data_IF_969771009767
#
_entry.id   IF_969771009767
#
_cell.length_a   1.000
_cell.length_b   1.000
_cell.length_c   1.000
_cell.angle_alpha   90.00
_cell.angle_beta   90.00
_cell.angle_gamma   90.00
#
_symmetry.space_group_name_H-M   'P 1'
#
loop_
_entity.id
_entity.type
_entity.pdbx_description
1 polymer ?
#
# COMPACT_ATOMS: atom_id res chain seq x y z
N UNK A 1 12.43 -13.77 -10.54
CA UNK A 1 13.85 -14.24 -10.52
C UNK A 1 14.16 -13.87 -9.38
N UNK A 2 15.22 -14.30 -8.68
CA UNK A 2 15.87 -14.06 -7.41
C UNK A 2 16.15 -12.79 -7.75
N UNK A 3 16.59 -11.83 -7.04
CA UNK A 3 17.06 -10.11 -7.13
C UNK A 3 16.15 -9.61 -7.07
N UNK A 4 14.66 -9.69 -7.73
CA UNK A 4 14.28 -8.44 -7.95
C UNK A 4 13.74 -8.03 -6.97
N UNK A 5 13.69 -6.50 -7.13
CA UNK A 5 13.34 -5.35 -6.40
C UNK A 5 14.05 -5.59 -4.96
N UNK A 6 15.59 -5.88 -5.17
CA UNK A 6 16.25 -6.53 -3.25
C UNK A 6 15.62 -7.74 -3.13
N UNK A 7 14.99 -8.28 -3.44
CA UNK A 7 14.11 -9.67 -2.60
C UNK A 7 14.67 -11.07 -3.44
N UNK A 8 15.05 -12.51 -2.32
CA UNK A 8 15.75 -13.38 -3.19
C UNK A 8 14.67 -14.04 -3.04
N UNK A 9 13.46 -14.53 -2.19
CA UNK A 9 12.41 -15.06 -1.70
C UNK A 9 11.24 -14.46 -2.10
N UNK A 10 10.37 -14.76 -2.28
CA UNK A 10 8.70 -14.32 -3.39
C UNK A 10 7.72 -15.44 -2.47
N UNK A 11 6.76 -14.95 -1.80
CA UNK A 11 5.21 -15.53 -2.40
C UNK A 11 4.69 -15.21 -3.14
N UNK A 12 3.46 -15.98 -3.44
CA UNK A 12 1.97 -16.35 -4.05
C UNK A 12 1.27 -16.07 -3.12
N UNK A 13 1.42 -15.99 -1.87
CA UNK A 13 0.47 -16.38 -0.93
C UNK A 13 0.53 -15.06 0.30
N UNK A 14 -1.06 -14.73 -0.37
CA UNK A 14 -1.25 -13.01 0.55
C UNK A 14 -0.74 -13.35 2.09
N UNK A 15 -0.93 -12.77 2.90
CA UNK A 15 -1.02 -13.37 4.58
C UNK A 15 -2.70 -13.09 4.79
N UNK A 16 -3.73 -12.91 4.11
CA UNK A 16 -4.69 -12.40 4.41
C UNK A 16 -5.38 -12.40 2.92
N UNK A 17 -5.53 -13.20 1.74
CA UNK A 17 -6.43 -13.58 0.98
C UNK A 17 -7.45 -14.11 1.56
N UNK A 18 -8.05 -14.55 2.35
CA UNK A 18 -8.87 -14.91 2.92
C UNK A 18 -9.37 -14.36 4.11
N UNK A 19 -9.48 -12.85 3.83
CA UNK A 19 -9.87 -11.76 5.14
C UNK A 19 -11.20 -12.81 6.29
N UNK A 20 -11.16 -12.83 7.18
CA UNK A 20 -12.21 -13.14 7.63
C UNK A 20 -13.69 -12.13 7.50
N UNK A 21 -15.01 -12.14 7.29
CA UNK A 21 -16.23 -11.41 7.04
C UNK A 21 -15.90 -10.76 8.09
N UNK A 22 -15.82 -10.85 9.53
CA UNK A 22 -15.91 -9.87 10.70
C UNK A 22 -14.75 -8.63 10.63
N UNK A 23 -13.79 -8.62 9.59
CA UNK A 23 -12.80 -8.00 9.16
C UNK A 23 -13.56 -6.83 7.90
N UNK A 24 -14.10 -6.59 7.62
CA UNK A 24 -14.73 -6.22 6.59
C UNK A 24 -15.58 -4.57 7.14
N UNK A 25 -15.38 -3.69 6.83
CA UNK A 25 -15.98 -2.55 6.11
C UNK A 25 -14.62 -1.41 7.46
N UNK A 26 -13.84 -1.50 7.66
CA UNK A 26 -12.58 -0.95 8.30
C UNK A 26 -12.74 -1.16 10.00
N UNK A 27 -13.34 -2.32 10.56
CA UNK A 27 -13.51 -2.60 12.07
C UNK A 27 -12.60 -2.72 12.45
N UNK A 28 -12.00 -2.79 13.91
CA UNK A 28 -11.21 -2.87 14.88
C UNK A 28 -11.18 -4.38 15.43
N UNK A 29 -10.52 -5.29 15.17
CA UNK A 29 -10.37 -6.64 15.93
C UNK A 29 -9.14 -7.04 16.58
N UNK A 30 -9.17 -7.78 17.55
CA UNK A 30 -7.85 -7.98 18.40
C UNK A 30 -6.91 -9.03 17.27
N UNK A 31 -7.46 -9.91 16.37
CA UNK A 31 -6.88 -11.12 15.66
C UNK A 31 -5.88 -10.59 13.91
N UNK A 32 -5.67 -9.09 14.69
CA UNK A 32 -5.10 -8.71 12.93
C UNK A 32 -3.84 -9.33 12.42
N UNK A 33 -3.28 -10.07 13.54
CA UNK A 33 -1.76 -10.54 13.33
C UNK A 33 -1.03 -9.30 13.64
N UNK A 34 -1.31 -8.33 13.73
CA UNK A 34 -0.27 -6.87 14.40
C UNK A 34 -0.09 -7.59 15.90
N UNK A 35 0.88 -6.78 16.68
CA UNK A 35 1.18 -6.93 18.29
C UNK A 35 0.16 -6.41 18.45
N UNK A 36 -0.29 -6.48 19.93
CA UNK A 36 -0.87 -5.92 20.52
C UNK A 36 -0.81 -4.45 20.89
N UNK A 37 0.19 -3.60 20.55
CA UNK A 37 0.04 -2.52 20.82
C UNK A 37 0.14 -1.40 19.28
N UNK A 38 -0.27 -2.10 18.52
CA UNK A 38 -0.42 -2.03 16.79
C UNK A 38 -2.33 -2.56 16.08
N UNK A 39 -2.74 -3.13 17.13
CA UNK A 39 -3.80 -4.29 16.81
C UNK A 39 -5.20 -3.08 16.69
N UNK A 40 -5.17 -2.25 17.63
CA UNK A 40 -6.21 -1.09 17.96
C UNK A 40 -6.18 -0.06 16.62
N UNK A 41 -7.92 -0.56 15.72
CA UNK A 41 -8.07 0.04 14.21
C UNK A 41 -6.76 -0.35 13.53
N UNK A 42 -6.44 -1.31 13.54
CA UNK A 42 -5.07 -1.82 12.43
C UNK A 42 -6.32 -2.15 11.23
N UNK A 43 -7.61 -2.65 11.24
CA UNK A 43 -8.11 -2.82 10.01
C UNK A 43 -7.74 -3.57 8.79
N UNK A 44 -7.47 -4.96 9.22
CA UNK A 44 -6.66 -5.98 8.22
C UNK A 44 -7.33 -5.11 6.77
N UNK A 45 -6.42 -5.41 5.48
CA UNK A 45 -6.59 -5.26 4.41
C UNK A 45 -6.30 -5.80 3.31
N UNK A 46 -6.98 -5.82 2.27
CA UNK A 46 -7.05 -6.91 1.26
C UNK A 46 -7.41 -6.21 -0.29
N UNK A 47 -7.54 -6.46 -1.38
CA UNK A 47 -8.15 -7.05 -2.55
C UNK A 47 -8.62 -7.35 -2.66
N UNK A 48 -10.18 -6.94 -3.34
CA UNK A 48 -11.43 -7.87 -3.33
C UNK A 48 -11.29 -9.59 -4.37
N UNK A 49 -10.54 -10.16 -4.02
CA UNK A 49 -9.95 -10.98 -5.26
C UNK A 49 -11.19 -12.27 -5.04
N UNK A 50 -11.12 -12.38 -3.34
CA UNK A 50 -11.67 -13.78 -2.74
C UNK A 50 -13.42 -13.04 -2.03
N UNK A 51 -13.67 -12.58 -1.68
CA UNK A 51 -14.50 -11.62 -1.02
C UNK A 51 -14.09 -9.46 -1.28
N UNK A 52 -15.42 -9.11 -1.17
CA UNK A 52 -15.58 -7.81 -1.12
C UNK A 52 -15.13 -7.36 0.36
N UNK A 53 -14.37 -5.63 0.43
CA UNK A 53 -14.00 -5.53 1.64
C UNK A 53 -14.97 -4.69 2.42
N UNK A 54 -16.19 -4.11 1.81
CA UNK A 54 -17.15 -3.76 2.89
C UNK A 54 -16.91 -2.38 2.75
N UNK A 55 -15.52 -1.68 2.59
CA UNK A 55 -14.85 -0.75 2.65
C UNK A 55 -16.02 0.36 1.31
N UNK A 56 -16.83 0.53 1.59
CA UNK A 56 -17.83 1.99 1.06
C UNK A 56 -16.76 3.00 0.83
N UNK A 57 -17.32 3.89 0.24
CA UNK A 57 -17.18 5.47 0.10
C UNK A 57 -17.08 6.27 1.13
N UNK A 58 -18.12 6.49 1.64
CA UNK A 58 -18.09 7.15 3.32
C UNK A 58 -17.50 6.45 4.61
N UNK A 59 -16.84 4.84 4.39
CA UNK A 59 -15.82 4.71 5.00
C UNK A 59 -14.89 4.96 5.16
N UNK A 60 -14.30 5.15 4.06
CA UNK A 60 -12.88 5.73 3.87
C UNK A 60 -12.48 7.33 3.68
N UNK A 61 -13.85 7.64 4.12
CA UNK A 61 -13.73 9.12 5.09
C UNK A 61 -13.73 10.22 3.72
N UNK A 62 -14.45 10.20 3.05
CA UNK A 62 -14.81 11.39 1.76
C UNK A 62 -16.33 11.05 1.42
N UNK A 63 -17.13 10.27 1.80
CA UNK A 63 -18.53 10.51 1.69
C UNK A 63 -18.89 9.62 0.50
N UNK A 64 -19.22 10.33 -0.83
CA UNK A 64 -19.65 9.72 -2.19
C UNK A 64 -18.21 10.32 -3.22
N UNK A 65 -17.74 11.29 -3.00
CA UNK A 65 -16.60 11.67 -4.01
C UNK A 65 -15.78 10.59 -4.14
N UNK A 66 -15.13 9.60 -3.51
CA UNK A 66 -14.16 8.93 -3.21
C UNK A 66 -14.03 8.10 -4.92
N UNK A 67 -15.07 8.04 -5.29
CA UNK A 67 -14.95 7.18 -6.99
C UNK A 67 -13.91 7.34 -7.68
N UNK A 68 -13.49 8.97 -7.92
CA UNK A 68 -12.80 9.58 -8.85
C UNK A 68 -11.51 9.16 -8.62
N UNK A 69 -11.12 8.46 -7.04
CA UNK A 69 -9.75 7.70 -6.75
C UNK A 69 -9.91 6.70 -7.49
N UNK A 70 -10.73 6.22 -8.29
CA UNK A 70 -10.24 4.69 -9.03
C UNK A 70 -10.51 5.15 -10.60
N UNK A 71 -10.01 4.28 -11.49
CA UNK A 71 -10.75 4.26 -12.87
C UNK A 71 -11.56 3.02 -12.81
N UNK A 72 -12.10 3.37 -13.81
CA UNK A 72 -13.50 2.69 -14.36
C UNK A 72 -12.38 1.29 -14.89
N UNK A 73 -13.22 -0.12 -14.34
CA UNK A 73 -14.50 -0.42 -13.88
C UNK A 73 -14.58 0.22 -12.57
N UNK A 74 -13.61 -0.09 -11.32
CA UNK A 74 -13.26 -0.51 -10.22
C UNK A 74 -14.10 1.05 -9.03
N UNK A 75 -13.95 1.81 -9.87
CA UNK A 75 -15.41 3.33 -8.86
C UNK A 75 -16.52 3.15 -9.39
N UNK A 76 -17.39 2.25 -9.68
CA UNK A 76 -18.48 1.51 -10.13
C UNK A 76 -19.66 1.29 -8.90
N UNK A 77 -17.89 0.64 -7.72
CA UNK A 77 -19.06 -0.35 -6.79
C UNK A 77 -17.96 -0.30 -6.12
N UNK A 78 -16.88 0.57 -5.36
CA UNK A 78 -16.46 0.61 -4.71
C UNK A 78 -16.75 0.00 -3.20
N UNK A 79 -16.21 -0.80 -2.30
CA UNK A 79 -16.34 -1.80 -1.18
C UNK A 79 -17.13 -2.76 -1.48
N UNK A 80 -17.69 -3.10 -2.83
CA UNK A 80 -18.58 -4.42 -2.86
C UNK A 80 -18.14 -4.60 -4.77
N UNK A 81 -17.43 -4.07 -5.37
CA UNK A 81 -16.53 -5.08 -6.16
C UNK A 81 -16.02 -6.34 -5.75
N UNK A 82 -15.48 -6.94 -7.11
CA UNK A 82 -14.95 -8.20 -7.08
C UNK A 82 -13.64 -7.79 -8.35
N UNK A 83 -12.67 -8.37 -8.00
CA UNK A 83 -11.33 -8.46 -8.45
C UNK A 83 -10.67 -10.02 -8.66
N UNK A 84 -10.53 -10.29 -9.91
CA UNK A 84 -10.51 -11.26 -10.37
C UNK A 84 -8.67 -11.22 -11.15
N UNK A 85 -7.87 -12.65 -10.54
CA UNK A 85 -6.78 -12.94 -10.51
C UNK A 85 -6.05 -11.78 -11.97
N UNK A 86 -7.10 -12.02 -12.84
CA UNK A 86 -6.51 -11.67 -14.48
C UNK A 86 -6.69 -10.09 -14.73
N UNK A 87 -7.02 -9.43 -13.49
CA UNK A 87 -6.88 -7.89 -13.61
C UNK A 87 -5.36 -7.07 -12.93
N UNK A 88 -4.96 -8.27 -12.55
CA UNK A 88 -3.53 -7.95 -11.76
C UNK A 88 -2.38 -8.77 -12.85
N UNK A 89 -2.54 -9.89 -13.07
CA UNK A 89 -1.96 -10.87 -13.65
C UNK A 89 -2.44 -11.01 -15.33
N UNK A 90 -1.28 -11.20 -16.10
CA UNK A 90 -1.31 -11.56 -17.56
C UNK A 90 -0.38 -10.62 -18.81
N UNK A 91 -0.66 -10.61 -20.07
CA UNK A 91 -0.29 -9.90 -20.75
C UNK A 91 -0.14 -8.46 -20.45
N UNK A 92 1.30 -7.73 -20.67
CA UNK A 92 1.35 -6.03 -20.67
C UNK A 92 0.28 -5.51 -20.99
N UNK A 93 -0.12 -4.55 -20.50
CA UNK A 93 -0.84 -2.92 -20.98
C UNK A 93 -0.43 -2.43 -20.92
N UNK A 94 -0.45 -0.86 -22.22
CA UNK A 94 0.29 -0.06 -22.49
C UNK A 94 -0.72 1.11 -21.85
N UNK A 95 -2.46 0.32 -21.57
CA UNK A 95 -2.91 1.77 -21.38
C UNK A 95 -3.29 2.46 -19.88
N UNK A 96 -3.12 3.57 -19.48
CA UNK A 96 -2.62 3.95 -18.14
C UNK A 96 -4.15 3.57 -17.38
N UNK A 97 -4.99 3.29 -17.64
CA UNK A 97 -5.99 3.01 -16.66
C UNK A 97 -7.33 2.08 -16.61
N UNK A 98 -6.90 1.13 -17.88
CA UNK A 98 -7.00 -0.28 -17.84
C UNK A 98 -6.50 -1.37 -17.90
N UNK A 99 -6.99 -2.32 -17.27
CA UNK A 99 -6.60 -3.82 -17.54
C UNK A 99 -6.28 -4.78 -18.66
N UNK A 100 -7.65 -4.11 -19.49
CA UNK A 100 -7.51 -5.07 -20.32
C UNK A 100 -6.67 -5.29 -21.64
N UNK A 101 -5.72 -6.24 -22.49
CA UNK A 101 -4.93 -6.74 -22.92
C UNK A 101 -5.03 -5.79 -23.97
N UNK A 102 -4.09 -5.18 -24.69
CA UNK A 102 -3.86 -4.81 -25.80
C UNK A 102 -4.26 -5.35 -27.21
N UNK A 103 -5.39 -4.44 -27.82
CA UNK A 103 -5.82 -5.03 -28.74
C UNK A 103 -7.43 -5.90 -28.21
N UNK A 104 -7.76 -5.70 -26.95
CA UNK A 104 -9.04 -6.24 -26.26
C UNK A 104 -9.18 -7.89 -26.51
N UNK A 105 -10.13 -8.05 -26.75
CA UNK A 105 -10.89 -9.96 -27.50
C UNK A 105 -9.98 -10.67 -28.43
N UNK A 106 -9.27 -9.52 -29.22
CA UNK A 106 -8.63 -9.98 -30.34
C UNK A 106 -7.07 -9.67 -30.65
N UNK A 107 -6.99 -9.31 -29.26
CA UNK A 107 -5.26 -8.84 -29.02
C UNK A 107 -4.40 -9.73 -28.16
N UNK A 108 -3.23 -9.36 -27.53
CA UNK A 108 -2.78 -10.18 -26.24
C UNK A 108 -3.48 -11.15 -25.87
N UNK A 109 -2.44 -11.78 -25.46
CA UNK A 109 -3.37 -13.59 -24.37
C UNK A 109 -3.76 -12.65 -23.34
N UNK A 110 -5.22 -13.46 -22.95
CA UNK A 110 -5.82 -13.05 -21.64
C UNK A 110 -5.02 -14.40 -20.43
N UNK A 111 -4.77 -13.89 -19.56
CA UNK A 111 -4.36 -14.66 -18.36
C UNK A 111 -2.91 -14.60 -18.62
N UNK A 112 -1.90 -15.64 -18.10
CA UNK A 112 -0.91 -16.01 -17.50
C UNK A 112 0.13 -15.80 -18.54
N UNK A 113 -0.01 -15.20 -19.62
CA UNK A 113 0.95 -15.43 -20.93
C UNK A 113 1.48 -14.04 -21.08
N UNK A 114 2.32 -13.48 -22.30
CA UNK A 114 2.70 -12.23 -22.39
C UNK A 114 3.31 -11.48 -21.62
N UNK A 115 2.57 -11.81 -20.52
CA UNK A 115 3.73 -10.77 -19.33
C UNK A 115 5.46 -10.64 -19.76
N UNK A 116 5.77 -9.38 -19.66
CA UNK A 116 7.06 -9.12 -19.63
C UNK A 116 7.63 -8.69 -18.32
N UNK A 117 6.89 -8.75 -17.56
CA UNK A 117 7.10 -8.04 -16.14
C UNK A 117 6.74 -9.31 -14.83
N UNK A 118 7.70 -9.04 -13.84
CA UNK A 118 7.93 -10.22 -12.73
C UNK A 118 6.52 -10.38 -12.64
N UNK A 119 6.38 -11.66 -11.97
CA UNK A 119 5.48 -12.40 -11.22
C UNK A 119 4.35 -12.26 -12.44
N UNK A 120 4.38 -12.16 -14.38
CA UNK A 120 3.69 -12.20 -14.97
C UNK A 120 2.20 -11.08 -14.65
N UNK A 121 2.80 -9.89 -14.12
CA UNK A 121 1.84 -8.99 -13.48
C UNK A 121 1.62 -7.91 -15.26
N UNK A 122 0.52 -7.39 -15.34
CA UNK A 122 0.31 -6.28 -16.15
C UNK A 122 0.75 -5.19 -16.50
N UNK A 123 1.27 -4.94 -15.30
CA UNK A 123 2.46 -3.54 -15.28
C UNK A 123 3.39 -3.43 -14.69
N UNK A 124 4.08 -2.93 -14.48
CA UNK A 124 5.40 -2.73 -13.08
C UNK A 124 4.81 -2.63 -11.57
N UNK A 125 5.60 -3.96 -10.97
CA UNK A 125 5.44 -3.03 -9.57
C UNK A 125 7.00 -3.63 -8.88
N UNK A 126 7.11 -2.28 -8.97
CA UNK A 126 9.11 -2.23 -8.60
C UNK A 126 9.26 -1.09 -7.75
N UNK A 127 10.52 -0.60 -7.50
CA UNK A 127 11.04 0.55 -6.97
C UNK A 127 11.16 1.50 -7.32
N UNK A 128 9.93 1.63 -8.26
CA UNK A 128 10.18 2.50 -9.21
C UNK A 128 8.86 3.05 -9.32
N UNK A 129 7.87 2.54 -8.91
CA UNK A 129 6.22 2.69 -9.30
C UNK A 129 5.61 3.75 -8.34
N UNK A 130 5.43 4.33 -8.87
CA UNK A 130 4.84 5.70 -8.01
C UNK A 130 5.67 7.08 -8.57
N UNK A 131 6.84 6.67 -9.27
CA UNK A 131 7.99 7.53 -9.61
C UNK A 131 7.59 8.02 -11.29
N UNK A 132 6.93 7.94 -12.29
CA UNK A 132 7.18 8.13 -13.51
C UNK A 132 6.34 7.15 -14.00
N UNK A 133 5.90 6.05 -13.82
CA UNK A 133 4.89 5.03 -13.80
C UNK A 133 3.82 5.06 -14.34
N UNK A 134 3.72 6.14 -14.44
CA UNK A 134 2.11 6.41 -15.04
C UNK A 134 0.80 5.52 -15.62
N UNK A 135 1.70 5.27 -16.81
CA UNK A 135 0.86 4.16 -17.74
C UNK A 135 1.70 2.59 -17.49
N UNK A 136 2.60 2.42 -17.03
CA UNK A 136 3.19 0.88 -16.41
C UNK A 136 3.26 0.53 -15.58
N UNK A 137 3.02 1.48 -14.44
CA UNK A 137 2.71 1.07 -13.08
C UNK A 137 1.58 0.41 -12.62
N UNK A 138 1.61 -1.06 -12.17
CA UNK A 138 0.25 -1.97 -11.98
C UNK A 138 -0.68 -1.41 -11.14
N UNK A 139 -0.16 -0.73 -10.05
CA UNK A 139 -1.48 0.02 -9.09
C UNK A 139 -1.92 1.06 -10.13
N UNK A 140 -1.73 1.74 -11.06
CA UNK A 140 -2.19 2.90 -11.62
C UNK A 140 -3.53 2.36 -13.14
N UNK A 141 -3.49 1.36 -12.85
CA UNK A 141 -4.16 0.24 -13.95
C UNK A 141 -5.91 0.58 -13.25
N UNK A 142 -5.81 0.72 -12.06
CA UNK A 142 -7.24 0.32 -10.56
C UNK A 142 -6.96 2.20 -10.36
N UNK A 143 -5.75 2.48 -10.08
CA UNK A 143 -5.89 4.24 -9.04
C UNK A 143 -5.79 5.02 -9.75
N UNK A 144 -6.38 5.96 -9.29
CA UNK A 144 -5.74 7.57 -10.19
C UNK A 144 -4.25 7.99 -9.74
N UNK A 145 -3.40 8.01 -10.87
CA UNK A 145 -2.07 8.27 -10.46
C UNK A 145 -2.04 9.76 -10.18
N UNK A 146 -3.04 10.33 -10.88
CA UNK A 146 -2.67 11.79 -10.11
C UNK A 146 -3.14 11.73 -8.59
N UNK A 147 -4.16 11.49 -8.14
CA UNK A 147 -4.56 11.35 -6.85
C UNK A 147 -3.29 10.43 -5.62
N UNK A 148 -2.74 9.73 -5.85
CA UNK A 148 -1.93 8.73 -5.61
C UNK A 148 -0.68 9.02 -5.75
N UNK A 149 -0.14 9.76 -7.18
CA UNK A 149 1.71 9.70 -6.67
C UNK A 149 1.99 11.01 -7.04
N UNK A 150 0.66 11.96 -7.43
CA UNK A 150 1.34 13.65 -7.46
C UNK A 150 0.82 14.44 -6.34
N UNK A 151 0.46 15.60 -6.23
CA UNK A 151 -0.16 16.54 -5.34
C UNK A 151 -1.34 17.30 -5.69
N UNK A 152 -2.56 16.16 -6.18
CA UNK A 152 -3.16 16.10 -6.74
C UNK A 152 -4.60 16.53 -5.98
N UNK A 153 -4.08 16.71 -4.13
CA UNK A 153 -4.71 17.28 -2.94
C UNK A 153 -6.25 16.28 -3.22
N UNK A 154 -6.75 14.94 -3.33
CA UNK A 154 -7.98 14.80 -3.62
C UNK A 154 -8.10 13.92 -2.33
N UNK A 155 -8.91 13.73 -1.35
CA UNK A 155 -9.39 13.08 0.00
C UNK A 155 -9.23 12.08 -0.22
N UNK A 156 -8.40 11.31 0.25
CA UNK A 156 -8.46 9.84 0.33
C UNK A 156 -8.53 9.39 1.62
N UNK A 157 -9.14 8.44 2.42
CA UNK A 157 -8.82 7.35 3.62
C UNK A 157 -7.24 7.66 4.30
N UNK A 158 -6.33 8.36 3.79
CA UNK A 158 -5.08 8.89 4.12
C UNK A 158 -4.55 10.90 4.47
N UNK A 159 -6.39 11.24 4.49
CA UNK A 159 -6.02 12.81 4.97
C UNK A 159 -5.90 12.80 6.47
N UNK A 160 -5.27 13.67 6.56
CA UNK A 160 -3.91 14.44 8.11
C UNK A 160 -5.09 15.53 8.05
N UNK A 161 -5.95 15.24 8.94
CA UNK A 161 -6.99 15.90 10.01
C UNK A 161 -5.93 17.21 10.49
N UNK A 162 -4.83 17.29 10.97
CA UNK A 162 -3.61 18.32 11.49
C UNK A 162 -3.06 19.05 10.56
N UNK A 163 -2.99 18.78 9.09
CA UNK A 163 -2.77 19.61 7.93
C UNK A 163 -3.72 20.06 6.95
N UNK A 164 -5.33 19.53 6.86
CA UNK A 164 -6.20 19.29 6.34
C UNK A 164 -5.99 19.00 4.55
N UNK A 165 -5.02 18.42 4.28
CA UNK A 165 -4.24 18.02 3.43
C UNK A 165 -4.68 16.11 3.07
N UNK A 166 -4.60 15.67 1.70
CA UNK A 166 -4.75 14.20 1.92
C UNK A 166 -2.90 13.73 1.49
N UNK A 167 -2.56 13.26 2.88
CA UNK A 167 -1.03 11.98 2.95
C UNK A 167 -0.43 11.93 1.69
N UNK A 168 -0.84 11.52 0.69
CA UNK A 168 -0.15 11.58 -0.41
C UNK A 168 0.06 12.83 -0.97
N UNK A 169 -0.62 13.35 -1.22
CA UNK A 169 -0.46 15.27 -1.77
C UNK A 169 0.53 15.94 -1.23
N UNK A 170 0.60 15.07 0.32
CA UNK A 170 1.20 16.41 1.28
C UNK A 170 2.86 15.85 0.97
N UNK A 171 3.01 14.01 1.14
CA UNK A 171 3.95 13.58 0.63
C UNK A 171 4.90 13.91 -0.68
N UNK A 172 3.58 13.69 -1.80
CA UNK A 172 4.42 14.21 -3.28
C UNK A 172 5.02 15.74 -2.84
N UNK A 173 4.62 17.12 -2.23
CA UNK A 173 5.19 18.40 -2.14
C UNK A 173 6.25 18.02 -1.22
N UNK A 174 6.47 17.50 -0.30
CA UNK A 174 7.40 17.23 0.86
C UNK A 174 8.87 16.78 0.16
N UNK A 175 8.61 15.90 -0.32
CA UNK A 175 9.72 14.88 -0.80
C UNK A 175 9.67 14.47 -2.39
N UNK A 176 9.18 15.11 -2.92
CA UNK A 176 9.39 15.13 -4.28
C UNK A 176 8.94 14.04 -5.53
N UNK A 177 9.11 12.80 -4.46
CA UNK A 177 8.93 11.01 -5.82
C UNK A 177 8.28 10.77 -4.65
N UNK A 178 7.33 9.59 -5.10
CA UNK A 178 6.99 8.74 -4.18
C UNK A 178 6.67 7.03 -4.66
N UNK A 179 7.58 6.90 -3.76
CA UNK A 179 7.94 5.08 -4.40
C UNK A 179 6.71 4.49 -3.64
N UNK A 180 5.84 3.98 -3.95
CA UNK A 180 3.92 3.07 -3.25
C UNK A 180 4.94 2.19 -2.15
N UNK A 181 6.49 1.39 -2.19
CA UNK A 181 6.66 0.28 -1.85
C UNK A 181 7.52 0.92 -0.45
N UNK A 182 7.82 2.12 -0.48
CA UNK A 182 8.17 2.73 1.05
C UNK A 182 6.86 3.03 2.18
N UNK A 183 6.14 2.65 1.85
CA UNK A 183 4.78 2.34 2.64
C UNK A 183 4.15 1.20 2.59
N UNK A 184 3.66 0.64 1.51
CA UNK A 184 3.22 -0.55 1.27
C UNK A 184 3.92 -1.48 0.70
N UNK A 185 3.29 -2.97 1.06
CA UNK A 185 3.78 -3.77 1.16
C UNK A 185 4.29 -4.69 -0.83
N UNK A 186 4.94 -5.54 -0.36
CA UNK A 186 5.40 -6.48 -1.64
C UNK A 186 4.10 -7.18 -1.81
N UNK A 187 3.18 -7.64 -1.79
CA UNK A 187 2.72 -8.25 -2.09
C UNK A 187 0.93 -7.66 -2.06
N UNK A 188 0.49 -7.50 -2.83
CA UNK A 188 -0.70 -6.43 -2.47
C UNK A 188 -2.10 -7.43 -2.34
N UNK A 189 -2.32 -8.33 -2.11
CA UNK A 189 -3.14 -9.31 -1.84
C UNK A 189 -4.17 -9.27 -1.27
N UNK A 190 -3.40 -9.38 0.36
CA UNK A 190 -4.25 -9.44 1.45
C UNK A 190 -2.80 -8.59 2.70
N UNK A 191 -2.99 -8.15 3.69
CA UNK A 191 -2.31 -7.28 4.69
C UNK A 191 -2.54 -7.44 5.89
N UNK A 192 -1.81 -7.82 7.21
CA UNK A 192 -2.19 -7.62 8.62
C UNK A 192 -3.08 -6.07 9.11
N UNK A 193 -2.17 -4.80 8.07
CA UNK A 193 -2.58 -3.85 8.15
C UNK A 193 -3.19 -3.13 7.40
N UNK A 194 -3.90 -1.80 8.09
CA UNK A 194 -4.73 -1.40 6.71
C UNK A 194 -3.92 -0.63 5.93
N UNK A 195 -4.52 -0.79 4.61
CA UNK A 195 -4.37 0.11 3.67
C UNK A 195 -3.04 -0.54 3.05
N UNK A 196 -2.99 -2.03 3.26
CA UNK A 196 -1.58 -2.34 2.75
C UNK A 196 -0.36 -2.06 3.34
N UNK A 197 0.00 -1.33 4.69
CA UNK A 197 0.44 -0.50 4.86
C UNK A 197 1.57 -1.60 5.50
N UNK A 198 3.09 -1.35 5.76
CA UNK A 198 4.16 -2.55 6.02
C UNK A 198 3.85 -1.04 7.67
N UNK A 199 4.69 -1.55 8.52
CA UNK A 199 4.92 -1.22 9.81
C UNK A 199 5.86 -1.38 10.45
N UNK A 200 7.45 -0.92 10.07
CA UNK A 200 8.28 -1.23 10.77
C UNK A 200 8.72 -0.83 12.44
N UNK A 201 7.69 -0.63 12.61
CA UNK A 201 7.42 -1.01 14.55
C UNK A 201 6.89 -2.02 14.92
N UNK A 202 6.44 -3.13 14.14
CA UNK A 202 5.65 -4.32 14.18
C UNK A 202 6.34 -5.12 12.66
N UNK A 203 7.31 -5.40 12.56
CA UNK A 203 7.81 -6.62 11.20
C UNK A 203 7.64 -7.70 11.63
N UNK A 204 7.43 -8.22 12.51
CA UNK A 204 6.80 -9.70 12.87
C UNK A 204 7.16 -10.82 11.99
N UNK A 205 6.06 -12.24 12.26
CA UNK A 205 6.88 -13.49 12.08
C UNK A 205 6.91 -13.47 10.30
N UNK A 206 5.62 -12.39 9.97
CA UNK A 206 6.25 -12.42 8.69
C UNK A 206 7.58 -12.28 7.42
N UNK A 207 8.29 -11.63 8.60
CA UNK A 207 9.89 -11.58 8.00
C UNK A 207 10.77 -12.19 9.13
N UNK A 208 10.04 -13.25 9.86
CA UNK A 208 10.93 -14.04 10.57
C UNK A 208 11.58 -13.71 11.45
N UNK A 209 11.10 -12.66 12.67
CA UNK A 209 11.48 -11.97 13.85
C UNK A 209 9.85 -12.37 14.97
N UNK A 210 10.21 -11.84 16.01
CA UNK A 210 8.97 -11.81 16.55
C UNK A 210 8.04 -10.36 16.63
N UNK A 211 6.55 -10.87 17.04
CA UNK A 211 5.52 -9.94 16.92
C UNK A 211 6.00 -8.63 17.74
N UNK A 212 6.02 -7.04 17.16
CA UNK A 212 6.57 -6.35 17.76
C UNK A 212 7.88 -5.85 17.58
N UNK A 213 8.57 -6.63 17.01
CA UNK A 213 10.26 -5.97 16.52
C UNK A 213 10.10 -4.99 15.66
N UNK A 214 10.86 -4.10 15.87
CA UNK A 214 10.66 -2.80 15.20
C UNK A 214 12.48 -2.75 14.66
N UNK A 215 12.72 -2.41 13.87
CA UNK A 215 13.20 -2.27 12.60
C UNK A 215 14.05 -0.85 11.83
N UNK A 216 14.88 -0.51 11.22
CA UNK A 216 15.25 0.85 10.90
C UNK A 216 15.81 1.61 11.72
N UNK A 217 16.19 1.46 12.98
CA UNK A 217 16.93 1.82 13.91
C UNK A 217 18.51 3.02 13.83
N UNK A 218 17.90 3.72 14.14
CA UNK A 218 18.86 4.99 13.72
C UNK A 218 19.91 4.59 12.37
N UNK A 219 19.24 4.98 10.89
CA UNK A 219 19.26 4.18 9.30
C UNK A 219 18.59 4.73 8.78
N UNK A 220 19.02 5.78 7.90
CA UNK A 220 17.60 5.72 6.56
C UNK A 220 17.55 4.62 5.23
N UNK A 221 18.86 3.99 5.48
CA UNK A 221 18.09 2.59 4.20
C UNK A 221 16.95 1.99 4.86
N UNK A 222 16.45 1.67 3.12
CA UNK A 222 15.25 1.45 3.43
C UNK A 222 15.42 -0.46 3.47
N UNK A 223 14.05 -0.85 4.74
CA UNK A 223 13.81 -2.34 4.87
C UNK A 223 13.94 -2.86 3.75
N UNK A 224 14.76 -4.27 3.76
CA UNK A 224 14.46 -5.41 2.34
C UNK A 224 14.20 -6.25 3.55
N UNK A 225 13.24 -7.01 3.42
CA UNK A 225 12.90 -8.12 3.78
C UNK A 225 11.97 -9.51 3.03
N UNK A 226 12.46 -10.08 2.81
CA UNK A 226 11.74 -11.38 1.81
C UNK A 226 10.48 -11.79 2.89
N UNK A 227 9.07 -12.16 2.23
CA UNK A 227 9.26 -11.83 1.10
C UNK A 227 7.90 -10.13 0.91
N UNK A 228 7.75 -9.71 2.14
CA UNK A 228 6.94 -8.37 1.77
C UNK A 228 7.04 -7.66 2.43
N UNK A 229 8.18 -7.00 2.33
CA UNK A 229 9.11 -5.98 2.58
C UNK A 229 10.15 -5.79 1.69
N UNK A 230 9.44 -4.95 0.58
CA UNK A 230 10.45 -4.40 -0.64
C UNK A 230 10.87 -2.62 -0.38
N UNK A 231 11.75 -2.54 -0.07
CA UNK A 231 12.23 -0.61 0.05
C UNK A 231 11.58 0.08 0.84
N UNK A 232 11.42 -0.87 2.24
CA UNK A 232 9.94 -0.12 3.69
C UNK A 232 10.37 0.77 4.09
N UNK A 233 10.15 1.96 4.68
CA UNK A 233 10.43 2.69 5.60
C UNK A 233 9.84 2.98 6.53
N UNK A 234 8.16 2.62 5.84
CA UNK A 234 7.41 3.37 7.21
C UNK A 234 7.46 2.77 8.35
N UNK A 235 6.94 3.69 9.22
CA UNK A 235 6.42 3.71 10.59
C UNK A 235 5.10 4.08 11.22
N UNK A 236 4.33 3.50 11.89
CA UNK A 236 3.13 3.78 12.31
C UNK A 236 3.43 3.39 13.74
N UNK A 237 2.48 4.31 14.14
CA UNK A 237 2.55 4.73 15.68
C UNK A 237 1.32 4.35 16.59
N UNK A 238 0.03 4.94 15.61
CA UNK A 238 -0.99 4.65 15.80
C UNK A 238 -1.76 4.34 14.78
N UNK A 239 -2.23 3.11 14.33
CA UNK A 239 -3.41 3.39 12.93
C UNK A 239 -4.91 4.35 13.58
N UNK A 240 -5.31 5.07 12.59
CA UNK A 240 -6.50 5.34 12.31
C UNK A 240 -7.33 5.16 11.78
N UNK A 241 -8.65 5.68 11.93
CA UNK A 241 -9.42 5.21 10.97
C UNK A 241 -10.07 6.28 9.90
N UNK A 242 -10.13 6.31 8.72
CA UNK A 242 -9.98 6.87 7.39
C UNK A 242 -10.66 7.94 7.45
N UNK A 243 -9.42 8.97 6.82
CA UNK A 243 -9.71 10.24 6.77
C UNK A 243 -9.31 10.97 8.04
N UNK A 244 -8.76 10.52 9.03
CA UNK A 244 -8.91 10.79 10.79
C UNK A 244 -6.87 10.80 11.14
N UNK A 245 -6.32 10.64 10.16
CA UNK A 245 -4.98 10.67 10.33
C UNK A 245 -4.27 11.91 11.04
N UNK A 246 -3.25 11.61 11.52
CA UNK A 246 -2.39 12.75 11.94
C UNK A 246 -0.97 12.76 11.57
N UNK A 247 -0.17 13.89 11.52
CA UNK A 247 1.10 13.64 11.96
C UNK A 247 1.78 12.65 12.46
N UNK A 248 1.31 12.95 13.69
CA UNK A 248 1.58 12.11 15.27
C UNK A 248 0.96 10.56 15.24
N UNK A 249 0.72 10.38 14.19
CA UNK A 249 0.71 8.79 14.47
C UNK A 249 1.56 8.10 13.43
N UNK A 250 2.38 8.98 12.77
CA UNK A 250 3.73 8.21 12.24
C UNK A 250 5.06 8.33 13.05
N UNK A 251 5.87 7.56 13.33
CA UNK A 251 7.31 7.50 13.88
C UNK A 251 7.85 6.10 14.21
N UNK A 252 8.66 6.01 15.24
CA UNK A 252 9.55 5.50 15.69
C UNK A 252 9.01 5.06 17.02
N UNK A 253 8.25 3.77 17.80
CA UNK A 253 7.70 3.23 18.64
C UNK A 253 8.76 3.84 19.76
N UNK A 254 9.88 4.35 19.64
CA UNK A 254 10.74 4.19 21.39
C UNK A 254 11.67 3.35 20.95
N UNK A 255 12.62 2.90 22.06
CA UNK A 255 13.81 2.17 21.88
C UNK A 255 12.76 0.40 21.29
N UNK A 256 14.06 -0.11 20.27
CA UNK A 256 15.24 0.23 20.15
C UNK A 256 15.61 1.83 19.39
N UNK A 257 14.33 2.03 18.71
CA UNK A 257 14.63 3.35 17.92
C UNK A 257 14.59 4.86 18.29
N UNK A 258 14.28 5.29 17.62
CA UNK A 258 14.13 7.15 18.78
C UNK A 258 13.45 7.82 18.94
N UNK A 259 12.24 7.02 19.20
CA UNK A 259 10.60 7.74 19.39
C UNK A 259 10.13 9.18 18.89
N UNK A 260 10.96 9.24 18.00
CA UNK A 260 10.19 10.40 17.04
C UNK A 260 9.35 10.30 16.54
N UNK A 261 8.13 10.93 16.26
CA UNK A 261 6.95 11.19 15.63
C UNK A 261 7.04 12.24 14.88
N UNK A 262 5.68 12.36 13.84
CA UNK A 262 5.28 13.35 12.92
C UNK A 262 6.56 14.10 12.11
N UNK A 263 6.10 15.46 11.76
CA UNK A 263 7.94 15.87 11.35
C UNK A 263 9.21 15.62 11.69
N UNK A 264 9.00 15.71 13.28
CA UNK A 264 10.47 15.42 13.31
C UNK A 264 11.15 14.20 13.33
N UNK A 265 10.15 13.26 13.37
CA UNK A 265 10.78 11.90 12.91
C UNK A 265 11.10 11.50 11.11
N UNK A 266 10.07 12.12 10.40
CA UNK A 266 10.08 12.56 8.61
C UNK A 266 11.33 13.15 8.24
N UNK A 267 11.87 14.30 8.72
CA UNK A 267 13.00 15.82 8.48
C UNK A 267 14.31 15.31 8.99
N UNK A 268 14.02 15.25 10.64
CA UNK A 268 15.09 16.04 11.60
C UNK A 268 15.73 14.62 12.26
N UNK A 269 15.21 13.24 12.25
CA UNK A 269 15.86 11.84 12.78
C UNK A 269 16.74 11.63 12.12
N UNK A 270 17.54 10.14 12.46
CA UNK A 270 18.52 9.73 12.10
C UNK A 270 17.45 8.58 11.18
N UNK A 271 16.23 8.50 11.46
CA UNK A 271 15.77 7.34 10.67
C UNK A 271 14.62 8.08 9.44
N UNK A 272 14.83 10.03 9.14
CA UNK A 272 14.38 10.42 8.15
C UNK A 272 14.11 9.87 6.92
N UNK A 273 13.22 10.62 6.39
CA UNK A 273 12.43 9.80 5.00
C UNK A 273 12.41 11.07 3.99
N UNK A 274 13.18 12.31 4.51
CA UNK A 274 13.18 13.57 3.22
C UNK A 274 13.94 13.31 2.43
N UNK A 275 15.31 12.13 2.42
CA UNK A 275 15.62 11.84 1.38
C UNK A 275 15.91 10.73 1.23
N UNK A 276 14.57 10.22 0.61
CA UNK A 276 14.48 8.62 0.64
C UNK A 276 15.49 8.18 -0.21
N UNK A 277 16.16 6.90 0.30
CA UNK A 277 16.82 5.87 -0.99
C UNK A 277 16.12 5.99 -2.26
#
# INVERSE_FOLDING_TARGET
>A
PSGTNNLTQYTNQAREFQAPISHKGEVSTSDSGAAAAYSANNHRSWHPVMDNTGRTAAIRGDGSNISNNWNLPWRNAVGTQTMYCTDCHGSNVTSSTSVIPDGGENGNPWGPHGSNNNFILKGAWDTSTGSGQQATGLCFKCHSYTIYATRGNTRTGFWLADKNEDGHSFHADKIGSMRCNWCHVAVPHGWKNKALLVNLNDVGPEAGVAAGTQVRNNTTAAYNQQPYYMNAILKIRNFRASGQWTAADCGSSGAPGNGQSGRDWMRDSNENCKTPP
#
